data_IF_380983653596
#
_entry.id   IF_380983653596
#
_cell.length_a   1.000
_cell.length_b   1.000
_cell.length_c   1.000
_cell.angle_alpha   90.00
_cell.angle_beta   90.00
_cell.angle_gamma   90.00
#
_symmetry.space_group_name_H-M   'P 1'
#
loop_
_entity.id
_entity.type
_entity.pdbx_description
1 polymer ?
#
# COMPACT_ATOMS: atom_id res chain seq x y z
N UNK A 1 33.18 45.40 24.18
CA UNK A 1 31.76 45.88 23.48
C UNK A 1 31.85 46.12 21.62
N UNK A 2 31.28 45.74 21.28
CA UNK A 2 30.49 44.52 21.06
C UNK A 2 30.43 43.75 19.92
N UNK A 3 30.16 41.98 20.45
CA UNK A 3 30.10 41.08 19.60
C UNK A 3 28.63 40.81 19.08
N UNK A 4 29.07 41.07 17.10
CA UNK A 4 27.50 40.99 16.41
C UNK A 4 28.22 39.66 16.09
N UNK A 5 26.78 38.80 16.60
CA UNK A 5 26.29 37.62 16.06
C UNK A 5 25.53 37.97 15.16
N UNK A 6 25.50 37.57 13.83
CA UNK A 6 24.55 37.30 12.59
C UNK A 6 24.15 35.94 12.33
N UNK A 7 22.74 35.37 13.12
CA UNK A 7 21.83 34.24 13.18
C UNK A 7 21.74 34.18 11.56
N UNK A 8 22.23 33.33 11.03
CA UNK A 8 21.64 32.82 9.70
C UNK A 8 20.42 31.63 9.71
N UNK A 9 19.02 32.80 9.80
CA UNK A 9 17.74 32.36 9.41
C UNK A 9 17.54 31.11 8.27
N UNK A 10 18.42 30.07 8.40
CA UNK A 10 17.87 28.93 7.17
C UNK A 10 16.47 28.93 7.49
N UNK A 11 15.21 29.30 6.93
CA UNK A 11 13.95 28.96 7.13
C UNK A 11 13.79 27.78 5.83
N UNK A 12 14.16 26.66 6.76
CA UNK A 12 13.58 25.22 6.00
C UNK A 12 11.96 25.39 5.75
N UNK A 13 12.02 26.07 4.25
CA UNK A 13 10.58 25.69 3.87
C UNK A 13 10.16 24.04 3.55
N UNK A 14 8.99 23.79 4.24
CA UNK A 14 8.41 22.40 4.06
C UNK A 14 7.88 22.84 2.89
N UNK A 15 8.12 22.74 1.62
CA UNK A 15 7.85 22.18 0.41
C UNK A 15 6.34 21.16 1.13
N UNK A 16 5.12 21.28 1.42
CA UNK A 16 4.14 20.79 0.93
C UNK A 16 4.28 19.36 -0.29
N UNK A 17 4.59 18.34 -0.54
CA UNK A 17 4.58 17.80 -1.82
C UNK A 17 3.35 17.60 -1.96
N UNK A 18 2.47 18.49 -2.61
CA UNK A 18 1.03 18.06 -3.65
C UNK A 18 1.53 17.01 -4.41
N UNK A 19 0.90 15.53 -4.69
CA UNK A 19 0.88 15.12 -5.91
C UNK A 19 -0.01 16.27 -6.93
N UNK A 20 1.18 16.27 -7.48
CA UNK A 20 1.16 16.83 -9.16
C UNK A 20 -0.12 16.12 -10.08
N UNK A 21 -1.10 16.25 -10.43
CA UNK A 21 -1.75 15.51 -11.53
C UNK A 21 -1.14 15.73 -12.63
N UNK A 22 -0.31 15.11 -13.18
CA UNK A 22 0.08 15.17 -14.94
C UNK A 22 -1.02 15.82 -15.55
N UNK A 23 -1.23 16.62 -16.28
CA UNK A 23 -2.29 17.69 -16.83
C UNK A 23 -1.55 17.00 -18.13
N UNK A 24 -1.99 16.90 -19.51
CA UNK A 24 -1.58 16.79 -20.87
C UNK A 24 -1.21 19.36 -21.25
N UNK A 25 -1.10 19.50 -21.77
CA UNK A 25 -0.87 20.54 -22.40
C UNK A 25 -2.48 21.05 -22.79
N UNK A 26 -3.22 20.18 -22.91
CA UNK A 26 -4.70 20.30 -23.43
C UNK A 26 -5.82 20.46 -21.55
N UNK A 27 -4.71 20.68 -20.31
CA UNK A 27 -5.43 20.58 -19.44
C UNK A 27 -6.68 19.07 -19.35
N UNK A 28 -6.58 18.18 -19.84
CA UNK A 28 -6.81 17.12 -19.58
C UNK A 28 -6.61 16.34 -18.61
N UNK A 29 -7.42 15.79 -17.91
CA UNK A 29 -6.69 14.89 -16.40
C UNK A 29 -6.46 13.28 -17.23
N UNK A 30 -5.34 12.83 -16.96
CA UNK A 30 -4.91 11.48 -17.98
C UNK A 30 -4.54 10.62 -16.38
N UNK A 31 -5.73 9.91 -16.60
CA UNK A 31 -5.25 8.93 -15.93
C UNK A 31 -4.59 7.31 -15.98
N UNK A 32 -4.66 7.09 -14.92
CA UNK A 32 -3.50 5.48 -15.28
C UNK A 32 -4.43 4.42 -15.94
N UNK A 33 -3.99 3.91 -16.93
CA UNK A 33 -5.07 2.89 -18.05
C UNK A 33 -5.66 1.83 -16.49
N UNK A 34 -5.57 1.32 -15.70
CA UNK A 34 -6.01 0.85 -14.77
C UNK A 34 -7.06 0.79 -14.10
N UNK A 35 -7.24 2.53 -14.05
CA UNK A 35 -8.68 3.37 -13.22
C UNK A 35 -9.53 3.29 -14.74
N UNK A 36 -10.18 2.74 -14.56
CA UNK A 36 -11.25 2.85 -15.81
C UNK A 36 -12.30 1.67 -14.88
N UNK A 37 -13.52 2.53 -14.14
CA UNK A 37 -14.69 1.92 -13.61
C UNK A 37 -15.34 1.09 -14.37
N UNK A 38 -15.38 1.26 -15.47
CA UNK A 38 -16.42 0.76 -16.36
C UNK A 38 -15.67 -0.86 -16.69
N UNK A 39 -14.78 -1.07 -17.09
CA UNK A 39 -13.80 -2.00 -17.42
C UNK A 39 -13.37 -3.02 -16.37
N UNK A 40 -12.94 -1.97 -15.18
CA UNK A 40 -12.20 -2.98 -14.14
C UNK A 40 -12.81 -2.68 -12.48
N UNK A 41 -14.07 -1.96 -12.86
CA UNK A 41 -14.38 -1.86 -11.47
C UNK A 41 -14.91 -2.97 -10.78
N UNK A 42 -15.17 -3.93 -11.13
CA UNK A 42 -15.17 -5.27 -10.49
C UNK A 42 -14.34 -6.04 -9.80
N UNK A 43 -12.90 -5.39 -10.13
CA UNK A 43 -11.66 -6.28 -9.71
C UNK A 43 -11.09 -4.75 -8.58
N UNK A 44 -11.71 -3.78 -8.19
CA UNK A 44 -11.36 -2.68 -7.77
C UNK A 44 -12.30 -2.20 -6.94
N UNK A 45 -12.91 -2.72 -5.65
CA UNK A 45 -13.55 -3.01 -5.04
C UNK A 45 -12.85 -2.56 -3.25
N UNK A 46 -12.46 -1.47 -3.46
CA UNK A 46 -11.54 -1.17 -2.13
C UNK A 46 -12.02 -1.44 -0.90
N UNK A 47 -13.11 -1.03 -0.71
CA UNK A 47 -14.36 -1.87 0.31
C UNK A 47 -14.30 -3.37 0.51
N UNK A 48 -14.58 -3.30 -0.36
CA UNK A 48 -14.34 -5.55 -0.07
C UNK A 48 -13.06 -6.05 0.17
N UNK A 49 -11.57 -5.22 -0.40
CA UNK A 49 -10.66 -5.56 -0.03
C UNK A 49 -10.08 -5.30 1.51
N UNK A 50 -10.62 -4.49 2.09
CA UNK A 50 -11.34 -3.79 3.45
C UNK A 50 -12.09 -4.90 4.09
N UNK A 51 -13.03 -5.10 4.00
CA UNK A 51 -13.82 -5.31 4.59
C UNK A 51 -13.80 -6.96 5.10
N UNK A 52 -12.75 -7.46 5.84
CA UNK A 52 -11.87 -8.76 5.95
C UNK A 52 -12.22 -9.10 7.05
N UNK A 53 -12.37 -10.21 7.82
CA UNK A 53 -12.54 -10.96 9.22
C UNK A 53 -11.82 -10.53 10.00
N UNK A 54 -10.95 -10.29 10.84
CA UNK A 54 -10.28 -10.02 11.55
C UNK A 54 -9.25 -11.20 12.15
N UNK A 55 -9.91 -12.52 11.71
CA UNK A 55 -8.67 -13.29 11.85
C UNK A 55 -7.81 -13.28 10.69
N UNK A 56 -8.15 -12.52 9.40
CA UNK A 56 -7.69 -13.03 8.31
C UNK A 56 -6.25 -11.61 8.11
N UNK A 57 -5.52 -12.20 7.70
CA UNK A 57 -3.73 -11.61 7.93
C UNK A 57 -3.36 -11.41 6.40
N UNK A 58 -3.15 -9.73 5.96
CA UNK A 58 -2.44 -10.05 4.53
C UNK A 58 -1.38 -9.84 4.66
N UNK A 59 0.11 -10.22 4.01
CA UNK A 59 1.28 -9.49 3.93
C UNK A 59 1.79 -9.05 2.87
N UNK A 60 2.11 -8.15 3.02
CA UNK A 60 3.01 -7.20 1.67
C UNK A 60 4.28 -8.46 1.32
N UNK A 61 4.21 -8.15 0.62
CA UNK A 61 5.34 -9.59 -0.27
C UNK A 61 5.88 -9.05 -1.00
N UNK A 62 5.66 -8.29 -2.61
CA UNK A 62 6.57 -7.47 -3.22
C UNK A 62 6.22 -5.53 -3.09
N UNK A 63 6.66 -4.89 -2.93
CA UNK A 63 6.79 -3.58 -3.12
C UNK A 63 7.62 -2.37 -4.31
N UNK A 64 8.00 -1.55 -4.67
CA UNK A 64 8.80 -1.11 -5.70
C UNK A 64 9.18 -0.12 -4.69
N UNK A 65 8.87 -0.12 -3.09
CA UNK A 65 9.99 1.11 -2.18
C UNK A 65 10.26 -0.29 -1.01
N UNK A 66 10.65 -0.08 -0.13
CA UNK A 66 11.17 -0.60 1.20
C UNK A 66 11.07 0.48 2.42
N UNK A 67 11.41 1.46 1.82
CA UNK A 67 11.40 2.81 2.95
C UNK A 67 10.14 3.65 3.19
N UNK A 68 9.63 4.14 4.16
CA UNK A 68 8.37 4.57 4.73
C UNK A 68 8.34 6.16 5.66
N UNK A 69 8.11 6.58 4.79
CA UNK A 69 8.47 7.89 5.99
C UNK A 69 7.29 8.44 7.25
N UNK A 70 5.96 7.56 6.35
CA UNK A 70 5.05 7.58 7.25
C UNK A 70 5.22 6.67 9.14
N UNK A 71 5.02 5.23 8.59
CA UNK A 71 4.77 4.72 9.96
C UNK A 71 5.72 3.54 10.03
N UNK A 72 5.93 3.07 8.95
CA UNK A 72 6.73 1.82 9.12
C UNK A 72 8.54 1.73 8.56
N UNK A 73 8.47 3.16 8.13
CA UNK A 73 10.56 3.47 8.70
C UNK A 73 11.11 2.81 7.30
N UNK A 74 12.13 2.90 7.93
CA UNK A 74 13.48 2.45 6.94
C UNK A 74 13.61 1.15 6.89
N UNK A 75 13.78 0.56 5.43
CA UNK A 75 13.80 -0.54 4.77
C UNK A 75 13.25 -1.89 5.97
N UNK A 76 11.80 -1.68 5.61
CA UNK A 76 10.61 -2.31 6.21
C UNK A 76 10.61 -3.50 5.91
N UNK A 77 10.49 -4.92 6.56
CA UNK A 77 10.18 -6.12 5.99
C UNK A 77 9.19 -6.99 7.04
N UNK A 78 8.35 -8.00 6.70
CA UNK A 78 7.41 -8.49 7.08
C UNK A 78 6.25 -7.61 7.43
N UNK A 79 6.22 -7.10 6.40
CA UNK A 79 4.92 -6.07 7.27
C UNK A 79 3.65 -6.65 6.68
N UNK A 80 2.80 -7.14 7.93
CA UNK A 80 1.73 -7.16 7.98
C UNK A 80 0.35 -6.67 7.74
N UNK A 81 -1.07 -6.63 7.84
CA UNK A 81 -2.12 -5.86 7.70
C UNK A 81 -3.34 -6.85 8.35
N UNK A 82 -3.52 -6.72 9.37
CA UNK A 82 -5.22 -7.17 9.74
C UNK A 82 -6.57 -6.35 10.30
N UNK A 83 -7.33 -6.52 9.80
CA UNK A 83 -8.38 -5.12 9.87
C UNK A 83 -9.32 -5.47 11.05
N UNK A 84 -9.54 -3.98 11.72
CA UNK A 84 -10.12 -4.55 12.78
C UNK A 84 -11.14 -3.66 13.61
N UNK A 85 -12.36 -3.23 13.97
CA UNK A 85 -13.03 -2.06 14.44
C UNK A 85 -13.63 -1.55 13.14
N UNK A 86 -14.28 -2.63 11.77
CA UNK A 86 -15.25 -2.44 10.75
C UNK A 86 -16.78 -1.36 11.03
N UNK A 87 -16.64 -0.57 10.48
CA UNK A 87 -17.72 0.01 9.94
C UNK A 87 -18.25 -0.03 9.04
N UNK A 88 -19.38 -0.80 8.52
CA UNK A 88 -20.02 -0.65 7.12
C UNK A 88 -21.11 0.59 6.39
N UNK A 89 -21.15 1.32 7.75
CA UNK A 89 -21.74 2.66 7.09
C UNK A 89 -20.81 3.51 6.99
N UNK A 90 -19.84 4.13 7.48
CA UNK A 90 -18.41 5.20 6.58
C UNK A 90 -17.76 4.61 6.10
N UNK A 91 -17.71 3.03 5.90
CA UNK A 91 -16.74 1.92 4.83
C UNK A 91 -15.21 2.03 5.41
N UNK A 92 -15.30 2.07 6.88
CA UNK A 92 -14.49 2.29 7.91
C UNK A 92 -13.72 1.15 8.55
N UNK A 93 -12.37 0.76 8.80
CA UNK A 93 -11.56 0.24 9.81
C UNK A 93 -10.39 0.85 10.87
N UNK A 94 -10.27 0.11 11.12
CA UNK A 94 -8.43 0.11 11.71
C UNK A 94 -7.68 -1.31 11.32
N UNK A 95 -6.78 -0.47 10.72
CA UNK A 95 -5.24 -1.45 9.57
C UNK A 95 -4.89 -1.51 11.09
N UNK A 96 -4.29 -2.98 11.47
CA UNK A 96 -3.40 -3.18 12.52
C UNK A 96 -2.14 -3.27 11.73
N UNK A 97 -1.36 -2.57 11.58
CA UNK A 97 -0.04 -3.11 10.82
C UNK A 97 1.38 -3.20 11.65
N UNK A 98 1.78 -4.85 11.40
CA UNK A 98 2.99 -5.16 12.20
C UNK A 98 4.21 -5.96 11.35
N UNK A 99 5.65 -5.38 11.62
CA UNK A 99 6.16 -5.30 10.67
C UNK A 99 7.38 -5.18 11.57
N UNK A 100 8.72 -5.36 10.65
CA UNK A 100 9.94 -5.85 11.36
C UNK A 100 10.84 -3.98 10.09
N UNK A 101 12.07 -3.50 10.76
CA UNK A 101 12.50 -2.14 9.98
C UNK A 101 13.82 -1.90 10.35
N UNK A 102 14.92 -1.35 9.73
CA UNK A 102 15.96 -1.01 10.29
C UNK A 102 16.77 -0.87 11.53
N UNK A 103 15.91 -0.58 12.43
CA UNK A 103 16.27 -0.22 13.53
C UNK A 103 16.38 -1.52 14.36
N UNK A 104 15.86 -2.53 13.97
CA UNK A 104 16.15 -3.84 14.54
C UNK A 104 15.77 -5.08 13.60
N UNK A 105 16.41 -6.18 13.00
CA UNK A 105 15.76 -7.44 12.17
C UNK A 105 14.90 -7.94 12.99
N UNK A 106 14.92 -8.01 14.18
CA UNK A 106 13.85 -9.40 15.59
C UNK A 106 13.47 -8.83 15.87
N UNK A 107 13.34 -7.32 16.21
CA UNK A 107 12.38 -6.87 16.97
C UNK A 107 10.39 -6.25 16.30
N UNK A 108 9.61 -6.76 16.69
CA UNK A 108 7.99 -6.70 16.28
C UNK A 108 7.78 -5.33 16.63
N UNK A 109 7.32 -4.44 15.63
CA UNK A 109 6.81 -3.25 15.47
C UNK A 109 5.36 -3.40 15.49
N UNK A 110 4.26 -2.68 15.66
CA UNK A 110 3.16 -2.66 15.77
C UNK A 110 2.36 -0.68 15.63
N UNK A 111 1.97 -0.66 14.63
CA UNK A 111 0.82 0.56 14.28
C UNK A 111 -0.42 0.50 13.97
N UNK A 112 -1.44 1.11 14.79
CA UNK A 112 -2.79 0.83 14.17
C UNK A 112 -3.13 2.58 13.59
N UNK A 113 -3.61 2.32 12.40
CA UNK A 113 -3.96 3.50 11.28
C UNK A 113 -5.72 3.16 10.98
N UNK A 114 -5.86 4.41 11.51
CA UNK A 114 -7.74 4.35 10.70
C UNK A 114 -7.31 4.88 8.86
N UNK A 115 -8.49 3.88 9.04
CA UNK A 115 -8.68 3.88 7.37
C UNK A 115 -10.06 3.72 6.76
N UNK A 116 -10.40 4.63 5.41
CA UNK A 116 -11.60 4.69 4.72
C UNK A 116 -11.42 4.38 3.44
N UNK A 117 -12.36 3.29 3.16
CA UNK A 117 -12.83 3.41 1.75
C UNK A 117 -12.98 4.49 1.04
N UNK A 118 -12.88 4.93 -0.21
CA UNK A 118 -13.22 6.53 -0.50
C UNK A 118 -13.03 6.46 -2.20
N UNK A 119 -13.84 7.07 -2.95
CA UNK A 119 -13.57 7.13 -4.46
C UNK A 119 -12.33 8.14 -5.19
N UNK A 120 -11.21 7.65 -5.88
CA UNK A 120 -10.40 8.78 -6.75
C UNK A 120 -11.01 8.10 -8.06
N UNK A 121 -9.56 9.03 -8.77
CA UNK A 121 -10.03 8.69 -10.68
C UNK A 121 -11.41 8.79 -11.05
N UNK A 122 -12.38 9.52 -10.36
CA UNK A 122 -13.99 10.16 -11.08
C UNK A 122 -14.60 8.75 -10.51
N UNK A 123 -14.36 7.76 -9.78
CA UNK A 123 -15.44 6.79 -9.90
C UNK A 123 -16.59 7.20 -8.85
N UNK A 124 -17.69 6.23 -9.41
CA UNK A 124 -19.13 6.70 -8.67
C UNK A 124 -19.50 5.71 -8.50
N UNK A 125 -19.62 4.67 -8.60
CA UNK A 125 -20.62 3.12 -8.16
C UNK A 125 -19.92 2.55 -7.33
N UNK A 126 -18.39 2.41 -7.05
CA UNK A 126 -17.48 2.03 -5.42
C UNK A 126 -16.35 2.77 -5.29
N UNK A 127 -16.07 2.19 -4.38
CA UNK A 127 -14.90 3.17 -3.63
C UNK A 127 -13.68 2.09 -4.18
N UNK A 128 -12.98 2.67 -5.00
CA UNK A 128 -11.52 2.55 -5.23
C UNK A 128 -10.71 2.37 -4.78
N UNK A 129 -10.43 2.78 -3.76
CA UNK A 129 -8.96 3.63 -2.82
C UNK A 129 -9.49 3.52 -1.20
N UNK A 130 -8.14 3.57 -0.45
CA UNK A 130 -7.73 3.47 0.70
C UNK A 130 -7.34 4.47 1.25
N UNK A 131 -8.06 5.26 1.94
CA UNK A 131 -7.41 6.64 2.56
C UNK A 131 -6.90 6.34 4.03
N UNK A 132 -5.51 6.88 4.52
CA UNK A 132 -4.80 6.16 5.55
C UNK A 132 -5.12 7.45 6.33
N UNK A 133 -5.05 7.92 7.78
CA UNK A 133 -5.29 8.81 8.31
C UNK A 133 -3.73 8.28 9.55
N UNK A 134 -2.57 8.98 9.45
CA UNK A 134 -1.89 8.71 10.18
C UNK A 134 -1.91 9.44 11.10
N UNK A 135 -0.55 9.47 12.60
CA UNK A 135 -1.41 9.87 14.26
C UNK A 135 -0.84 11.42 13.84
N UNK A 136 -0.30 11.91 13.12
CA UNK A 136 0.06 13.56 12.90
C UNK A 136 -1.52 13.95 11.94
N UNK A 137 -2.17 13.33 11.80
CA UNK A 137 -3.63 13.84 10.83
C UNK A 137 -3.30 14.05 9.63
N UNK A 138 -2.17 13.78 8.77
CA UNK A 138 -1.68 13.33 7.42
C UNK A 138 -2.79 12.31 6.55
N UNK A 139 -3.18 12.94 5.60
CA UNK A 139 -4.14 11.58 4.83
C UNK A 139 -3.44 11.22 3.83
N UNK A 140 -3.46 10.05 3.30
CA UNK A 140 -2.37 8.89 2.22
C UNK A 140 -3.51 8.31 1.70
N UNK A 141 -3.69 8.75 0.21
CA UNK A 141 -4.60 7.73 -0.02
C UNK A 141 -3.73 6.52 -1.11
N UNK A 142 -4.33 5.10 -1.17
CA UNK A 142 -3.80 4.38 -1.80
C UNK A 142 -5.18 3.68 -3.22
N UNK A 143 -4.35 3.57 -4.41
CA UNK A 143 -5.71 3.02 -5.01
C UNK A 143 -5.52 2.00 -5.92
N UNK A 144 -6.77 0.92 -5.03
CA UNK A 144 -6.37 -0.35 -5.52
C UNK A 144 -6.61 -0.65 -7.08
N UNK A 145 -5.55 -0.88 -7.73
CA UNK A 145 -5.30 -1.95 -9.23
C UNK A 145 -5.97 -2.66 -9.26
N UNK A 146 -5.49 -3.63 -8.23
CA UNK A 146 -6.56 -5.32 -8.75
C UNK A 146 -6.87 -5.58 -7.34
N UNK A 147 -7.87 -6.13 -7.45
CA UNK A 147 -8.40 -7.58 -6.52
C UNK A 147 -9.38 -8.30 -6.66
N UNK A 148 -8.85 -9.87 -6.30
CA UNK A 148 -9.91 -11.00 -6.61
C UNK A 148 -10.54 -10.47 -5.19
N UNK A 149 -10.76 -10.13 -4.23
CA UNK A 149 -11.24 -10.49 -3.06
C UNK A 149 -11.01 -11.29 -2.29
N UNK A 150 -10.07 -12.23 -2.71
CA UNK A 150 -9.51 -13.88 -1.44
C UNK A 150 -8.49 -13.67 -1.16
N UNK A 151 -7.44 -13.28 -2.42
CA UNK A 151 -5.82 -13.83 -2.58
C UNK A 151 -5.26 -12.86 -2.19
N UNK A 152 -5.33 -11.68 -3.00
CA UNK A 152 -4.32 -10.64 -3.22
C UNK A 152 -5.06 -9.69 -4.07
N UNK A 153 -4.13 -8.27 -2.95
CA UNK A 153 -4.78 -6.94 -3.78
C UNK A 153 -3.24 -6.35 -3.82
N UNK A 154 -3.65 -5.55 -4.89
CA UNK A 154 -2.39 -4.27 -5.20
C UNK A 154 -2.58 -3.02 -5.32
N UNK A 155 -1.86 -2.68 -5.04
CA UNK A 155 -2.48 -1.05 -4.46
C UNK A 155 -1.26 0.16 -5.42
N UNK A 156 -1.52 0.83 -5.73
CA UNK A 156 -1.29 2.10 -6.15
C UNK A 156 -0.42 3.60 -5.20
N UNK A 157 0.52 3.37 -5.33
CA UNK A 157 1.05 4.25 -3.63
C UNK A 157 1.50 5.78 -4.37
N UNK A 158 0.85 6.67 -4.88
CA UNK A 158 1.24 7.81 -5.69
C UNK A 158 2.20 8.99 -5.03
N UNK A 159 1.91 8.64 -3.63
CA UNK A 159 2.85 9.69 -3.26
C UNK A 159 4.78 9.28 -3.04
N UNK A 160 4.51 7.63 -3.13
CA UNK A 160 5.76 6.52 -3.40
C UNK A 160 6.53 6.80 -4.52
N UNK A 161 8.06 7.30 -4.61
CA UNK A 161 8.98 6.34 -6.21
C UNK A 161 8.16 7.31 -7.03
N UNK A 162 8.39 8.37 -6.85
CA UNK A 162 7.60 9.94 -7.98
C UNK A 162 6.31 9.12 -8.36
N UNK A 163 5.35 9.13 -8.03
CA UNK A 163 4.02 8.69 -8.81
C UNK A 163 4.21 7.30 -9.07
N UNK A 164 5.02 6.50 -8.70
CA UNK A 164 5.31 5.02 -9.46
C UNK A 164 5.30 4.16 -8.03
N UNK A 165 5.11 3.99 -6.65
CA UNK A 165 4.97 3.68 -5.71
C UNK A 165 4.07 1.98 -6.07
N UNK A 166 3.89 1.23 -6.06
CA UNK A 166 3.23 -0.20 -6.12
C UNK A 166 3.08 -1.23 -5.00
N UNK A 167 2.12 -1.88 -4.75
CA UNK A 167 1.96 -2.84 -3.47
C UNK A 167 1.27 -4.17 -3.76
N UNK A 168 2.02 -5.26 -3.46
CA UNK A 168 1.33 -6.54 -3.97
C UNK A 168 1.33 -7.31 -2.05
N UNK A 169 0.01 -7.08 -1.71
CA UNK A 169 -0.88 -7.58 -0.48
C UNK A 169 -0.95 -9.29 -0.69
N UNK A 170 -0.76 -9.97 -0.12
CA UNK A 170 -1.18 -11.43 -0.11
C UNK A 170 -1.62 -11.99 0.89
N UNK A 171 -2.93 -12.51 0.73
CA UNK A 171 -3.58 -13.11 2.38
C UNK A 171 -2.71 -14.13 2.53
N UNK A 172 -2.34 -14.44 4.38
CA UNK A 172 -1.64 -15.36 4.71
C UNK A 172 -1.89 -16.46 4.34
N UNK A 173 -3.30 -17.30 3.76
CA UNK A 173 -3.31 -18.46 3.34
C UNK A 173 -2.46 -18.89 2.17
N UNK A 174 -2.35 -17.69 1.05
CA UNK A 174 -1.93 -18.11 -0.22
C UNK A 174 -0.50 -17.68 -0.56
N UNK A 175 0.31 -16.79 0.59
CA UNK A 175 1.22 -16.11 0.72
C UNK A 175 2.59 -17.34 0.27
N UNK A 176 2.35 -18.76 0.49
CA UNK A 176 3.67 -19.70 -0.02
C UNK A 176 3.15 -20.15 -0.98
N UNK A 177 2.03 -19.37 -1.63
CA UNK A 177 1.73 -19.93 -3.18
C UNK A 177 1.10 -19.22 -3.64
N UNK A 178 1.30 -17.99 -4.30
CA UNK A 178 0.91 -16.66 -4.47
C UNK A 178 0.01 -17.24 -6.13
N UNK A 179 -0.62 -16.84 -6.07
CA UNK A 179 -1.52 -17.38 -7.61
C UNK A 179 -1.09 -16.12 -8.67
N UNK A 180 -1.13 -16.89 -9.86
CA UNK A 180 0.12 -16.53 -10.75
C UNK A 180 -1.19 -15.26 -11.79
N UNK A 181 -2.01 -14.56 -11.20
CA UNK A 181 -3.12 -13.43 -11.68
C UNK A 181 -2.45 -12.76 -10.96
N UNK A 182 -2.11 -12.76 -9.49
CA UNK A 182 -1.70 -11.39 -8.90
C UNK A 182 -0.23 -11.02 -8.89
N UNK A 183 0.84 -12.09 -9.65
CA UNK A 183 2.22 -12.06 -9.43
C UNK A 183 2.39 -10.93 -11.69
N UNK A 184 0.81 -11.83 -12.28
CA UNK A 184 1.20 -11.46 -13.98
C UNK A 184 0.83 -9.62 -13.84
N UNK A 185 -0.25 -9.51 -13.16
CA UNK A 185 -1.06 -8.20 -12.78
C UNK A 185 0.16 -7.10 -12.40
N UNK A 186 0.78 -7.48 -11.08
CA UNK A 186 1.67 -7.03 -10.34
C UNK A 186 2.89 -6.43 -11.45
N UNK A 187 3.40 -7.73 -12.13
CA UNK A 187 4.91 -7.74 -12.98
C UNK A 187 4.30 -6.74 -14.06
N UNK A 188 2.95 -6.73 -14.70
CA UNK A 188 2.20 -5.57 -15.82
C UNK A 188 1.99 -3.89 -15.45
N UNK A 189 1.51 -4.01 -13.84
CA UNK A 189 1.24 -2.30 -13.58
C UNK A 189 2.42 -2.25 -12.89
N UNK A 190 3.02 -2.53 -12.47
CA UNK A 190 3.82 -1.83 -10.87
C UNK A 190 5.49 -2.27 -11.23
N UNK A 191 6.25 -3.10 -11.98
CA UNK A 191 7.08 -3.60 -12.53
C UNK A 191 7.95 -3.46 -14.04
N UNK A 192 7.16 -2.84 -15.09
CA UNK A 192 7.80 -2.26 -16.00
C UNK A 192 9.24 -2.08 -15.52
N UNK A 193 9.81 -2.22 -17.07
CA UNK A 193 11.37 -2.22 -17.14
C UNK A 193 12.04 -1.35 -16.38
N UNK A 194 12.80 -1.53 -15.74
CA UNK A 194 14.00 -0.76 -14.93
C UNK A 194 12.86 -0.05 -13.30
N UNK A 195 12.08 -0.48 -13.14
CA UNK A 195 11.75 -0.31 -11.61
C UNK A 195 12.08 -1.42 -10.60
N UNK A 196 12.85 -1.23 -9.79
CA UNK A 196 13.27 -1.86 -8.32
C UNK A 196 12.17 -2.43 -7.90
N UNK A 197 12.14 -3.68 -7.68
CA UNK A 197 11.69 -4.68 -6.75
C UNK A 197 11.89 -4.78 -5.67
N UNK A 198 11.25 -4.61 -4.28
CA UNK A 198 11.41 -5.19 -3.49
C UNK A 198 10.61 -6.66 -2.82
N UNK A 199 11.53 -7.45 -2.09
CA UNK A 199 10.55 -8.53 -1.23
C UNK A 199 10.52 -8.31 0.03
N UNK A 200 9.38 -7.84 0.45
CA UNK A 200 9.10 -7.25 1.97
C UNK A 200 8.78 -8.34 2.60
N UNK A 201 8.15 -9.61 1.97
CA UNK A 201 8.07 -10.62 2.76
C UNK A 201 8.94 -11.85 2.67
N UNK A 202 9.78 -12.62 3.28
CA UNK A 202 10.60 -13.71 3.41
C UNK A 202 10.08 -14.83 3.96
N UNK A 203 9.32 -16.26 4.02
CA UNK A 203 8.79 -17.02 5.06
C UNK A 203 10.13 -17.29 5.95
N UNK A 204 11.24 -17.49 5.25
CA UNK A 204 12.03 -17.86 6.58
C UNK A 204 12.09 -16.95 7.59
N UNK A 205 11.77 -15.88 7.10
CA UNK A 205 12.68 -15.01 8.30
C UNK A 205 11.21 -14.15 9.07
N UNK A 206 10.17 -14.10 8.13
CA UNK A 206 8.66 -13.45 8.65
C UNK A 206 7.47 -14.40 9.78
N UNK A 207 8.18 -15.98 9.55
CA UNK A 207 7.32 -16.66 9.85
C UNK A 207 7.77 -18.27 10.67
N UNK A 208 7.77 -18.08 11.82
CA UNK A 208 8.80 -19.41 12.41
C UNK A 208 8.18 -20.67 11.41
N UNK A 209 8.94 -21.53 10.61
CA UNK A 209 8.97 -22.26 9.94
C UNK A 209 7.62 -23.50 10.22
N UNK A 210 6.41 -23.43 10.47
CA UNK A 210 5.46 -24.90 10.98
C UNK A 210 4.26 -25.23 9.41
N UNK A 211 4.37 -24.40 8.84
CA UNK A 211 3.18 -24.30 7.74
C UNK A 211 4.07 -24.97 6.40
N UNK A 212 3.85 -26.37 6.11
CA UNK A 212 3.73 -27.20 4.87
C UNK A 212 3.09 -26.61 3.83
N UNK A 213 4.29 -26.30 2.68
CA UNK A 213 3.48 -25.70 1.61
C UNK A 213 3.08 -26.68 0.32
N UNK A 214 1.79 -26.23 0.66
CA UNK A 214 1.39 -26.97 -0.59
C UNK A 214 1.61 -26.46 -2.02
N UNK A 215 1.95 -28.09 -2.89
CA UNK A 215 3.08 -27.48 -3.90
C UNK A 215 1.97 -27.00 -5.50
N UNK A 216 0.15 -27.04 -4.73
CA UNK A 216 -0.44 -27.12 -5.85
C UNK A 216 -0.81 -25.18 -6.21
N UNK A 217 0.23 -25.26 -7.80
CA UNK A 217 0.15 -23.77 -8.59
C UNK A 217 -1.72 -23.34 -8.67
N UNK A 218 -1.78 -22.11 -8.00
CA UNK A 218 -3.02 -21.87 -7.92
C UNK A 218 -3.32 -21.10 -9.64
N UNK A 219 -4.81 -21.60 -10.28
CA UNK A 219 -4.99 -20.82 -11.19
C UNK A 219 -6.06 -20.29 -10.98
N UNK A 220 -6.12 -18.72 -11.60
CA UNK A 220 -7.07 -18.20 -11.80
C UNK A 220 -8.42 -18.81 -13.06
#
# INVERSE_FOLDING_TARGET
MKLALFFVLLGWAFSTFSAEELGNATGEIVYPEWADEMRFGNYQDAWKALNQNESTKYWLVLSTFNDDGGSWGKNFTCLSVQETKLNDTDKSAVSVFTFRNLTSNTTWYTVEERVQAIFTYNYTKKENAIQYTLENGTQLNDTLIFSDGETCDIFSVPYMNSGKGCELWVNDKYVDNIPECCLFMYNYFCNPKGIKRHHIFKPKMCRNNTRKVNENQISC
#
